data_IF_570043597444
#
_entry.id   IF_570043597444
#
_cell.length_a   1.000
_cell.length_b   1.000
_cell.length_c   1.000
_cell.angle_alpha   90.00
_cell.angle_beta   90.00
_cell.angle_gamma   90.00
#
_symmetry.space_group_name_H-M   'P 1'
#
loop_
_entity.id
_entity.type
_entity.pdbx_description
1 polymer ?
#
# COMPACT_ATOMS: atom_id res chain seq x y z
N UNK A 1 20.53 11.62 0.93
CA UNK A 1 19.47 11.59 -0.16
C UNK A 1 18.16 11.05 0.04
N UNK A 2 17.20 12.01 -0.05
CA UNK A 2 16.04 11.57 0.55
C UNK A 2 15.66 10.44 -0.92
N UNK A 3 15.37 9.39 0.31
CA UNK A 3 14.84 7.26 -0.71
C UNK A 3 13.08 7.90 -0.44
N UNK A 4 12.43 8.80 -0.83
CA UNK A 4 11.21 9.05 -1.21
C UNK A 4 10.62 7.54 -1.92
N UNK A 5 9.51 7.31 -1.11
CA UNK A 5 8.90 5.90 -1.13
C UNK A 5 7.94 6.00 -2.23
N UNK A 6 8.29 5.16 -3.02
CA UNK A 6 7.55 5.15 -4.73
C UNK A 6 6.19 5.29 -4.59
N UNK A 7 5.33 5.14 -3.56
CA UNK A 7 4.09 5.47 -3.32
C UNK A 7 3.88 6.23 -2.66
N UNK A 8 4.63 7.03 -2.04
CA UNK A 8 4.14 8.62 -1.24
C UNK A 8 3.45 9.76 -1.62
N UNK A 9 2.58 9.69 -1.19
CA UNK A 9 1.19 10.79 -1.11
C UNK A 9 0.29 10.50 -2.22
N UNK A 10 0.16 8.49 -2.57
CA UNK A 10 -0.78 8.21 -3.45
C UNK A 10 -1.87 7.22 -2.42
N UNK A 11 -3.06 7.44 -2.75
CA UNK A 11 -4.54 6.79 -2.52
C UNK A 11 -4.49 5.14 -2.98
N UNK A 12 -4.23 4.15 -2.52
CA UNK A 12 -4.97 2.75 -3.06
C UNK A 12 -5.89 2.29 -2.24
N UNK A 13 -7.02 2.04 -3.45
CA UNK A 13 -8.05 1.41 -2.91
C UNK A 13 -8.36 0.08 -2.88
N UNK A 14 -7.87 -1.46 -1.93
CA UNK A 14 -8.03 -2.47 -1.43
C UNK A 14 -8.85 -3.41 -1.19
N UNK A 15 -9.71 -3.81 -2.40
CA UNK A 15 -10.44 -4.50 -1.94
C UNK A 15 -10.12 -6.21 -1.51
N UNK A 16 -11.31 -6.90 -0.84
CA UNK A 16 -11.03 -8.40 -0.02
C UNK A 16 -9.78 -8.54 0.44
N UNK A 17 -9.07 -7.26 1.72
CA UNK A 17 -8.32 -7.11 2.27
C UNK A 17 -7.75 -7.52 3.57
N UNK A 18 -8.99 -8.64 3.66
CA UNK A 18 -9.50 -9.49 5.40
C UNK A 18 -8.01 -10.41 5.23
N UNK A 19 -7.87 -11.05 4.07
CA UNK A 19 -6.94 -12.45 4.07
C UNK A 19 -6.28 -12.69 2.78
N UNK A 20 -5.54 -13.33 2.79
CA UNK A 20 -4.77 -13.91 1.06
C UNK A 20 -4.15 -12.78 0.59
N UNK A 21 -4.28 -12.68 -0.60
CA UNK A 21 -3.42 -11.77 -2.02
C UNK A 21 -3.90 -10.24 -1.60
N UNK A 22 -5.16 -10.07 -0.82
CA UNK A 22 -5.49 -8.40 -0.55
C UNK A 22 -5.12 -8.64 0.28
N UNK A 23 -4.46 -9.10 1.76
CA UNK A 23 -3.95 -8.46 2.65
C UNK A 23 -2.68 -8.30 2.23
N UNK A 24 -1.83 -9.35 1.52
CA UNK A 24 -0.73 -9.35 1.37
C UNK A 24 -0.60 -7.82 0.40
N UNK A 25 -1.16 -7.49 -0.55
CA UNK A 25 -1.23 -6.50 -1.41
C UNK A 25 -1.14 -5.10 -0.53
N UNK A 26 -2.29 -4.90 0.25
CA UNK A 26 -2.74 -3.59 1.26
C UNK A 26 -1.30 -3.43 2.01
N UNK A 27 -0.84 -4.21 2.26
CA UNK A 27 1.04 -4.58 3.30
C UNK A 27 1.76 -3.43 2.46
N UNK A 28 1.81 -4.72 1.51
CA UNK A 28 3.45 -4.09 0.27
C UNK A 28 2.93 -2.62 -0.08
N UNK A 29 1.73 -2.15 -0.22
CA UNK A 29 1.09 -0.56 -0.93
C UNK A 29 1.86 0.12 0.46
N UNK A 30 1.22 -0.18 1.69
CA UNK A 30 1.66 0.47 2.67
C UNK A 30 2.78 1.22 2.90
N UNK A 31 3.84 -0.62 2.84
CA UNK A 31 4.89 -0.24 2.85
C UNK A 31 6.25 0.78 1.77
N UNK A 32 5.34 0.65 0.82
CA UNK A 32 5.76 1.64 -0.23
C UNK A 32 5.16 3.28 -0.45
N UNK A 33 4.66 3.60 0.68
CA UNK A 33 3.81 4.69 1.22
C UNK A 33 2.92 5.10 0.69
N UNK A 34 1.98 4.35 0.32
CA UNK A 34 0.51 4.57 -0.13
C UNK A 34 -0.57 4.70 1.30
N UNK A 35 -1.43 5.33 1.02
CA UNK A 35 -2.35 5.12 2.18
C UNK A 35 -3.30 4.69 1.99
N UNK A 36 -3.63 3.21 2.20
CA UNK A 36 -4.37 2.15 2.04
C UNK A 36 -5.57 1.95 2.71
N UNK A 37 -7.11 2.17 1.39
CA UNK A 37 -8.42 2.39 2.23
C UNK A 37 -9.30 1.04 1.46
#
# INVERSE_FOLDING_TARGET
>A
METQKKLAGKVALVTGSARGLGRAYALRLARLGADVV
#
